data_IF_354425159985
#
_entry.id   IF_354425159985
#
_cell.length_a   1.000
_cell.length_b   1.000
_cell.length_c   1.000
_cell.angle_alpha   90.00
_cell.angle_beta   90.00
_cell.angle_gamma   90.00
#
_symmetry.space_group_name_H-M   'P 1'
#
loop_
_entity.id
_entity.type
_entity.pdbx_description
1 polymer ?
#
# COMPACT_ATOMS: atom_id res chain seq x y z
N UNK A 1 22.03 1.34 8.07
CA UNK A 1 21.04 0.20 8.80
C UNK A 1 19.88 1.28 9.25
N UNK A 2 18.32 1.47 8.53
CA UNK A 2 18.19 1.94 9.07
C UNK A 2 16.45 1.30 9.62
N UNK A 3 16.47 1.05 10.65
CA UNK A 3 15.06 0.08 11.28
C UNK A 3 13.94 1.60 11.10
N UNK A 4 13.22 0.47 9.68
CA UNK A 4 11.97 1.33 9.39
C UNK A 4 10.25 0.55 10.34
N UNK A 5 10.72 1.30 11.49
CA UNK A 5 9.13 1.20 12.10
C UNK A 5 8.65 0.45 12.61
N UNK A 6 8.75 -0.39 13.65
CA UNK A 6 7.75 -1.39 14.60
C UNK A 6 6.46 -1.22 14.34
N UNK A 7 5.56 -1.06 13.39
CA UNK A 7 4.56 -0.36 13.29
C UNK A 7 3.35 -1.64 13.95
N UNK A 8 3.28 -1.51 14.73
CA UNK A 8 2.26 -2.75 15.53
C UNK A 8 2.01 -4.00 14.66
N UNK A 9 2.89 -4.24 13.98
CA UNK A 9 2.47 -5.54 12.98
C UNK A 9 2.78 -6.72 14.04
N UNK A 10 1.66 -7.64 13.24
CA UNK A 10 1.49 -9.10 13.90
C UNK A 10 2.26 -9.81 13.06
N UNK A 11 3.20 -10.55 13.48
CA UNK A 11 4.25 -11.24 12.69
C UNK A 11 4.24 -13.05 13.19
N UNK A 12 4.05 -13.92 12.09
CA UNK A 12 4.04 -15.48 12.37
C UNK A 12 4.88 -15.69 11.46
N UNK A 13 5.48 -16.88 12.26
CA UNK A 13 6.49 -17.84 11.15
C UNK A 13 5.70 -18.64 10.14
N UNK A 14 6.17 -19.01 8.85
CA UNK A 14 5.71 -19.87 8.13
C UNK A 14 5.09 -21.58 8.64
N UNK A 15 5.25 -21.97 9.25
CA UNK A 15 5.25 -22.83 10.30
C UNK A 15 3.84 -22.44 11.31
N UNK A 16 4.02 -21.54 11.88
CA UNK A 16 2.74 -21.29 12.91
C UNK A 16 1.56 -20.75 11.78
N UNK A 17 1.90 -20.40 10.53
CA UNK A 17 1.03 -19.91 9.71
C UNK A 17 0.55 -20.91 8.91
N UNK A 18 0.75 -22.18 8.47
CA UNK A 18 0.32 -23.45 8.06
C UNK A 18 -0.42 -24.39 9.48
N UNK A 19 0.24 -24.12 10.65
CA UNK A 19 -1.09 -24.74 11.56
C UNK A 19 -1.96 -24.34 12.38
N UNK A 20 -2.17 -22.80 12.13
CA UNK A 20 -2.81 -21.90 12.62
C UNK A 20 -3.49 -20.78 11.83
N UNK A 21 -3.86 -21.60 10.46
CA UNK A 21 -4.09 -20.49 9.07
C UNK A 21 -5.46 -20.36 9.98
N UNK A 22 -6.33 -20.44 10.05
CA UNK A 22 -7.41 -19.74 10.45
C UNK A 22 -7.50 -19.03 11.42
N UNK A 23 -7.00 -19.04 12.89
CA UNK A 23 -6.63 -17.74 13.35
C UNK A 23 -5.71 -16.67 13.12
N UNK A 24 -4.98 -16.79 12.18
CA UNK A 24 -4.21 -16.20 11.25
C UNK A 24 -5.16 -15.43 10.23
N UNK A 25 -5.97 -15.71 9.39
CA UNK A 25 -6.97 -15.10 8.59
C UNK A 25 -8.25 -14.85 9.05
N UNK A 26 -8.08 -14.67 11.04
CA UNK A 26 -9.42 -14.38 11.79
C UNK A 26 -8.74 -13.01 11.99
N UNK A 27 -8.00 -12.93 12.50
CA UNK A 27 -7.25 -11.74 12.62
C UNK A 27 -7.23 -10.75 11.47
N UNK A 28 -6.85 -10.81 10.38
CA UNK A 28 -7.18 -10.51 8.67
C UNK A 28 -7.78 -9.87 8.57
N UNK A 29 -8.96 -10.88 8.56
CA UNK A 29 -10.61 -10.36 8.79
C UNK A 29 -10.83 -9.11 9.31
N UNK A 30 -10.62 -8.78 10.90
CA UNK A 30 -10.49 -7.85 11.96
C UNK A 30 -9.94 -6.82 11.22
N UNK A 31 -9.35 -7.05 9.99
CA UNK A 31 -8.69 -5.75 9.56
C UNK A 31 -7.02 -5.46 9.89
N UNK A 32 -6.06 -6.77 10.65
CA UNK A 32 -5.34 -6.36 11.08
C UNK A 32 -4.46 -6.73 9.57
N UNK A 33 -2.75 -6.58 9.50
CA UNK A 33 -1.97 -6.81 8.54
C UNK A 33 -1.11 -7.75 9.28
N UNK A 34 -0.72 -8.80 8.67
CA UNK A 34 0.26 -9.98 9.21
C UNK A 34 1.55 -10.22 8.08
N UNK A 35 2.43 -9.82 8.94
CA UNK A 35 3.69 -10.31 8.40
C UNK A 35 4.52 -11.82 8.40
N UNK A 36 4.10 -12.34 7.23
CA UNK A 36 4.94 -13.82 7.50
C UNK A 36 6.10 -14.00 7.10
N UNK A 37 6.79 -14.87 7.93
CA UNK A 37 8.19 -14.78 8.34
C UNK A 37 8.68 -16.46 7.86
N UNK A 38 9.50 -16.01 7.19
CA UNK A 38 10.61 -17.46 6.75
C UNK A 38 12.05 -17.51 7.45
N UNK A 39 12.53 -18.11 8.41
CA UNK A 39 13.76 -18.48 9.55
C UNK A 39 14.53 -16.70 9.44
N UNK A 40 13.10 -15.51 10.17
CA UNK A 40 13.35 -14.91 10.29
C UNK A 40 13.08 -13.76 9.54
N UNK A 41 13.23 -13.85 8.17
CA UNK A 41 13.03 -12.96 7.15
C UNK A 41 11.54 -12.80 7.04
N UNK A 42 11.23 -12.00 6.77
CA UNK A 42 9.77 -11.33 6.15
C UNK A 42 9.77 -11.88 4.61
N UNK A 43 8.95 -12.55 4.30
CA UNK A 43 8.92 -12.82 2.66
C UNK A 43 7.21 -12.67 2.53
N UNK A 44 6.33 -12.61 2.93
CA UNK A 44 5.18 -12.18 2.61
C UNK A 44 4.43 -11.13 3.76
N UNK A 45 3.28 -10.45 3.20
CA UNK A 45 2.20 -9.70 3.68
C UNK A 45 0.57 -10.28 3.84
N UNK A 46 -0.08 -10.19 4.32
CA UNK A 46 -1.32 -10.76 4.22
C UNK A 46 -1.69 -9.51 4.94
N UNK A 47 -3.19 -8.97 4.08
CA UNK A 47 -4.04 -8.05 4.48
C UNK A 47 -5.11 -8.31 3.83
N UNK A 48 -6.45 -7.52 4.38
CA UNK A 48 -7.61 -7.61 4.54
C UNK A 48 -8.16 -7.76 3.04
N UNK A 49 -8.90 -8.73 2.37
CA UNK A 49 -9.51 -8.92 1.10
C UNK A 49 -10.58 -7.07 0.82
N UNK A 50 -10.28 -6.81 0.33
CA UNK A 50 -11.72 -6.00 -0.18
C UNK A 50 -11.99 -5.90 -1.97
N UNK A 51 -13.63 -5.53 -1.93
CA UNK A 51 -13.71 -6.03 -3.15
C UNK A 51 -14.15 -4.64 -3.90
N UNK A 52 -13.55 -3.23 -3.43
CA UNK A 52 -12.92 -2.49 -4.36
C UNK A 52 -11.33 -2.45 -4.18
N UNK A 53 -10.93 -1.79 -5.31
CA UNK A 53 -9.64 -1.96 -5.83
C UNK A 53 -9.09 -0.36 -4.88
N UNK A 54 -9.74 1.03 -4.68
CA UNK A 54 -9.23 1.88 -3.93
C UNK A 54 -8.96 1.42 -2.43
N UNK A 55 -9.82 0.29 -1.83
CA UNK A 55 -9.61 -0.36 -0.73
C UNK A 55 -8.76 -1.21 -0.47
N UNK A 56 -8.62 -1.91 -1.43
CA UNK A 56 -7.16 -3.04 -1.80
C UNK A 56 -6.11 -2.15 -1.11
N UNK A 57 -5.80 -0.92 -2.12
CA UNK A 57 -4.35 0.06 -2.18
C UNK A 57 -3.95 0.66 -0.75
N UNK A 58 -5.76 0.82 0.10
CA UNK A 58 -5.50 1.20 1.13
C UNK A 58 -5.07 0.14 2.17
N UNK A 59 -5.47 -0.92 2.11
CA UNK A 59 -5.01 -2.32 2.80
C UNK A 59 -3.37 -2.15 2.43
N UNK A 60 -2.66 -2.42 1.54
CA UNK A 60 -1.95 -2.69 1.44
C UNK A 60 -0.98 -1.68 1.30
N UNK A 61 -0.98 -0.33 2.64
CA UNK A 61 -0.45 0.59 2.62
C UNK A 61 0.21 1.94 1.22
N UNK A 62 -0.48 1.10 -0.05
CA UNK A 62 -0.34 1.94 -0.96
C UNK A 62 -0.47 3.56 -1.28
N UNK A 63 -2.00 3.24 -1.03
CA UNK A 63 -2.97 5.21 -0.53
C UNK A 63 -3.13 5.09 1.19
N UNK A 64 -2.78 6.43 1.39
CA UNK A 64 -2.87 6.83 2.15
C UNK A 64 -4.85 7.57 2.37
N UNK A 65 -5.77 7.22 3.11
CA UNK A 65 -6.65 7.88 2.97
C UNK A 65 -6.34 9.32 3.67
N UNK A 66 -7.39 10.20 2.44
CA UNK A 66 -7.36 11.79 3.28
C UNK A 66 -8.11 11.68 4.33
N UNK A 67 -7.55 12.62 5.55
CA UNK A 67 -7.23 12.87 6.65
C UNK A 67 -9.05 13.34 6.80
N UNK A 68 -8.98 14.49 5.82
CA UNK A 68 -10.27 15.38 5.91
C UNK A 68 -10.78 15.57 4.23
N UNK A 69 -11.86 15.92 4.00
CA UNK A 69 -12.81 16.43 3.03
C UNK A 69 -11.46 17.84 2.32
N UNK A 70 -11.27 17.19 0.72
CA UNK A 70 -10.91 17.97 0.39
C UNK A 70 -11.95 19.13 -0.57
N UNK A 71 -11.18 19.86 -0.50
CA UNK A 71 -12.21 21.38 -1.17
C UNK A 71 -11.30 22.10 -1.99
N UNK A 72 -11.89 21.80 -3.49
CA UNK A 72 -11.33 22.31 -4.41
C UNK A 72 -11.41 23.84 -4.61
N UNK A 73 -11.82 24.36 -4.01
CA UNK A 73 -11.72 25.90 -3.42
C UNK A 73 -10.33 26.60 -2.87
N UNK A 74 -9.82 25.52 -2.45
CA UNK A 74 -8.28 25.39 -1.70
C UNK A 74 -7.10 24.87 -2.81
N UNK A 75 -7.29 24.62 -3.70
CA UNK A 75 -6.67 23.99 -5.11
C UNK A 75 -5.66 25.26 -5.11
N UNK A 76 -4.12 25.31 -4.91
CA UNK A 76 -3.56 26.23 -5.65
C UNK A 76 -3.56 26.52 -6.84
N UNK A 77 -3.15 27.84 -7.48
CA UNK A 77 -3.20 27.95 -9.03
C UNK A 77 -2.43 27.17 -9.84
N UNK A 78 -2.62 26.49 -10.83
CA UNK A 78 -1.46 25.51 -11.38
C UNK A 78 -0.14 26.38 -12.00
N UNK A 79 0.73 25.74 -11.31
CA UNK A 79 2.12 26.26 -11.35
C UNK A 79 2.08 26.14 -12.74
N UNK A 80 2.83 27.23 -13.84
CA UNK A 80 3.00 27.54 -15.47
C UNK A 80 4.08 25.98 -15.56
N UNK A 81 3.45 25.45 -16.37
CA UNK A 81 4.45 24.35 -16.79
C UNK A 81 5.85 24.19 -17.41
N UNK A 82 7.02 24.48 -16.66
CA UNK A 82 8.06 25.35 -17.32
C UNK A 82 8.86 24.24 -18.44
N UNK A 83 8.09 23.29 -18.68
CA UNK A 83 8.76 22.01 -19.79
C UNK A 83 8.09 22.47 -20.48
N UNK A 84 6.53 23.34 -20.58
CA UNK A 84 6.27 23.12 -22.25
C UNK A 84 5.49 21.78 -22.63
N UNK A 85 6.29 20.57 -22.15
CA UNK A 85 5.44 19.00 -22.87
C UNK A 85 4.20 18.98 -21.98
N UNK A 86 3.28 18.76 -22.81
CA UNK A 86 2.60 17.65 -21.81
C UNK A 86 2.33 16.36 -21.24
N UNK A 87 1.20 16.13 -20.21
CA UNK A 87 1.62 14.81 -20.00
C UNK A 87 1.58 13.75 -20.79
N UNK A 88 0.74 13.76 -22.01
CA UNK A 88 0.63 12.73 -22.88
C UNK A 88 2.30 12.47 -23.45
N UNK A 89 2.88 13.59 -23.91
CA UNK A 89 3.77 13.62 -24.40
C UNK A 89 5.33 13.01 -23.38
N UNK A 90 4.84 13.25 -21.85
CA UNK A 90 5.85 12.71 -21.04
C UNK A 90 5.88 10.95 -20.68
N UNK A 91 4.33 10.48 -21.29
CA UNK A 91 4.11 9.45 -20.83
C UNK A 91 4.79 8.48 -22.29
N UNK A 92 4.51 8.75 -23.73
CA UNK A 92 5.00 8.78 -24.63
C UNK A 92 6.24 8.49 -24.65
N UNK A 93 7.08 9.23 -24.11
CA UNK A 93 8.48 9.22 -23.87
C UNK A 93 9.06 8.10 -22.56
N UNK A 94 8.56 8.02 -21.47
CA UNK A 94 8.40 7.09 -20.85
C UNK A 94 8.42 5.60 -21.76
N UNK A 95 7.58 5.47 -21.94
CA UNK A 95 6.91 4.08 -22.78
C UNK A 95 7.55 3.70 -23.28
N UNK A 96 8.45 4.69 -24.12
CA UNK A 96 9.62 4.37 -24.92
C UNK A 96 9.21 4.26 -26.73
N UNK A 97 7.89 5.18 -27.02
CA UNK A 97 6.99 5.09 -27.87
C UNK A 97 7.61 6.40 -29.40
N UNK A 98 8.50 7.24 -28.29
CA UNK A 98 9.26 8.52 -28.82
C UNK A 98 10.24 8.42 -30.21
#
# INVERSE_FOLDING_TARGET
MTAAADDGRLRVGMRELSQRTARVLALVRAGETVEVTDRGRTVARIVPAADDRYEQLVAAGLIRRAARPFSLAHLPEPAANPTGRSSDEWLTDLRGEG
#
